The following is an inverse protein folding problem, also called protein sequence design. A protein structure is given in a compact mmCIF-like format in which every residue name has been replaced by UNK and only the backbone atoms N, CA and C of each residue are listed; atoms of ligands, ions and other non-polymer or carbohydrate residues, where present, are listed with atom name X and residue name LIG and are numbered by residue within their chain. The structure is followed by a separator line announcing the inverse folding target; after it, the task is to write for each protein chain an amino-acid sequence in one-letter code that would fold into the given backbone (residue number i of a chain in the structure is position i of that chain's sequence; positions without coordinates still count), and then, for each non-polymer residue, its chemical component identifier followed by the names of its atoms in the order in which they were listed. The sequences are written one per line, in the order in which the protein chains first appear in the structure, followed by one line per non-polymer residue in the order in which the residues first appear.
data_IF_641164028276
#
_entry.id   IF_641164028276
#
_cell.length_a   1.000
_cell.length_b   1.000
_cell.length_c   1.000
_cell.angle_alpha   90.00
_cell.angle_beta   90.00
_cell.angle_gamma   90.00
#
_symmetry.space_group_name_H-M   'P 1'
#
loop_
_entity.id
_entity.type
_entity.pdbx_description
1 polymer ?
#
# COMPACT_ATOMS: atom_id res chain seq x y z
N UNK A 1 -31.20 13.59 -2.71
CA UNK A 1 -31.09 13.76 -4.02
C UNK A 1 -33.21 14.57 -3.61
N UNK A 2 -33.86 14.18 -3.03
CA UNK A 2 -35.50 14.81 -3.03
C UNK A 2 -35.51 15.90 -2.62
N UNK A 3 -34.76 16.42 -1.50
CA UNK A 3 -34.67 17.77 -1.02
C UNK A 3 -34.64 18.90 -2.12
N UNK A 4 -33.68 18.57 -3.38
CA UNK A 4 -33.53 19.60 -4.44
C UNK A 4 -34.56 19.50 -5.89
N UNK A 5 -35.27 18.39 -6.05
CA UNK A 5 -36.16 17.40 -7.36
C UNK A 5 -34.66 16.94 -8.38
N UNK A 6 -33.62 16.67 -7.54
CA UNK A 6 -32.20 16.02 -8.00
C UNK A 6 -32.47 14.50 -8.27
N UNK A 7 -33.30 13.89 -8.01
CA UNK A 7 -33.92 12.70 -8.26
C UNK A 7 -33.80 11.37 -9.41
N UNK A 8 -33.97 12.27 -10.64
CA UNK A 8 -33.93 11.98 -12.02
C UNK A 8 -32.58 12.52 -12.69
N UNK A 9 -31.88 13.39 -12.08
CA UNK A 9 -30.18 13.50 -12.57
C UNK A 9 -29.47 11.95 -12.71
N UNK A 10 -29.53 11.37 -13.67
CA UNK A 10 -28.78 10.43 -14.13
C UNK A 10 -27.57 10.64 -13.67
N UNK A 11 -26.58 11.52 -13.65
CA UNK A 11 -25.26 11.97 -13.52
C UNK A 11 -24.61 11.62 -11.81
N UNK A 12 -25.74 12.63 -11.44
CA UNK A 12 -25.90 12.22 -9.64
C UNK A 12 -26.02 10.65 -9.00
N UNK A 13 -27.33 10.25 -10.19
CA UNK A 13 -27.16 8.73 -9.47
C UNK A 13 -26.12 7.81 -9.37
N UNK A 14 -25.60 8.11 -10.96
CA UNK A 14 -24.32 7.20 -11.22
C UNK A 14 -23.35 7.43 -10.37
N UNK A 15 -23.39 8.18 -9.86
CA UNK A 15 -22.01 9.21 -8.69
C UNK A 15 -22.09 8.44 -7.82
N UNK A 16 -23.50 8.47 -7.46
CA UNK A 16 -23.70 7.78 -6.05
C UNK A 16 -23.99 6.38 -6.01
N UNK A 17 -23.87 6.18 -7.06
CA UNK A 17 -24.10 4.23 -7.15
C UNK A 17 -22.48 3.71 -7.17
N UNK A 18 -21.49 4.32 -7.18
CA UNK A 18 -20.29 4.10 -7.63
C UNK A 18 -19.50 4.99 -6.13
N UNK A 19 -19.97 5.51 -5.04
CA UNK A 19 -19.63 5.99 -4.13
C UNK A 19 -18.79 4.96 -3.28
N UNK A 20 -18.71 3.98 -3.30
CA UNK A 20 -17.76 2.76 -2.94
C UNK A 20 -16.68 2.91 -3.46
N UNK A 21 -16.20 3.35 -4.50
CA UNK A 21 -15.04 3.62 -5.48
C UNK A 21 -14.69 4.65 -4.89
N UNK A 22 -14.28 5.98 -4.47
CA UNK A 22 -13.88 7.40 -4.67
C UNK A 22 -14.33 7.82 -2.82
N UNK A 23 -15.46 7.55 -1.84
CA UNK A 23 -15.89 7.79 -0.47
C UNK A 23 -14.98 7.03 0.03
N UNK A 24 -13.79 7.93 0.81
CA UNK A 24 -12.94 7.31 1.70
C UNK A 24 -13.19 6.17 2.76
N UNK A 25 -14.49 6.43 3.27
CA UNK A 25 -15.19 5.33 4.22
C UNK A 25 -15.73 3.93 3.62
N UNK A 26 -15.51 4.16 2.70
CA UNK A 26 -16.13 2.87 1.69
C UNK A 26 -14.45 2.45 1.55
N UNK A 27 -13.23 2.89 1.22
CA UNK A 27 -11.92 2.62 1.15
C UNK A 27 -11.48 1.89 1.98
N UNK A 28 -11.90 2.18 3.28
CA UNK A 28 -11.18 1.56 4.35
C UNK A 28 -10.61 0.39 4.51
N UNK A 29 -11.62 -0.62 4.27
CA UNK A 29 -11.31 -1.96 4.24
C UNK A 29 -10.20 -2.62 2.87
N UNK A 30 -10.19 -1.41 1.98
CA UNK A 30 -9.45 -1.90 0.56
C UNK A 30 -7.52 -1.55 1.09
N UNK A 31 -6.83 -2.56 0.86
CA UNK A 31 -5.15 -2.43 0.96
C UNK A 31 -4.89 -1.70 -0.25
N UNK A 32 -4.79 -0.32 0.01
CA UNK A 32 -4.32 0.16 -0.94
C UNK A 32 -2.67 0.34 -1.48
N UNK A 33 -1.68 -0.28 -0.50
CA UNK A 33 -0.36 -0.25 -0.18
C UNK A 33 0.15 1.34 -0.26
N UNK A 34 -0.95 1.95 0.78
CA UNK A 34 -0.09 3.24 1.57
C UNK A 34 -0.57 3.95 0.10
N UNK A 35 -1.05 3.69 -1.21
CA UNK A 35 -2.06 5.11 -2.07
C UNK A 35 -2.68 5.67 -2.05
N UNK A 36 -2.78 6.95 -2.23
CA UNK A 36 -3.89 8.10 -2.31
C UNK A 36 -4.27 7.66 -3.83
N UNK A 37 -5.50 8.67 -3.72
CA UNK A 37 -5.99 8.51 -5.33
C UNK A 37 -5.43 9.57 -5.98
N UNK A 38 -5.04 10.79 -5.34
CA UNK A 38 -4.23 11.52 -6.45
C UNK A 38 -2.83 11.43 -6.37
N UNK A 39 -1.92 10.57 -6.03
CA UNK A 39 -1.25 10.41 -5.68
C UNK A 39 -0.29 9.58 -7.67
N UNK A 40 -1.02 8.82 -8.05
CA UNK A 40 -1.31 8.08 -9.23
C UNK A 40 -1.15 9.55 -10.26
N UNK A 41 -1.98 10.28 -10.20
CA UNK A 41 -1.79 11.44 -11.40
C UNK A 41 -0.58 12.54 -10.56
N UNK A 42 -0.21 12.77 -9.50
CA UNK A 42 0.56 13.61 -9.43
C UNK A 42 2.47 12.76 -9.34
N UNK A 43 2.02 11.29 -9.63
CA UNK A 43 3.66 10.57 -9.64
C UNK A 43 3.51 10.85 -11.77
N UNK A 44 2.75 10.72 -11.97
CA UNK A 44 2.66 10.83 -13.55
C UNK A 44 3.19 12.24 -13.62
N UNK A 45 2.42 13.36 -13.53
CA UNK A 45 2.57 14.50 -13.80
C UNK A 45 4.43 14.57 -13.08
N UNK A 46 4.49 14.50 -12.34
CA UNK A 46 6.17 14.90 -11.69
C UNK A 46 7.47 13.74 -12.53
N UNK A 47 6.77 13.01 -12.98
CA UNK A 47 7.56 12.08 -14.13
C UNK A 47 7.77 12.74 -15.60
N UNK A 48 6.57 13.00 -15.74
CA UNK A 48 6.21 13.84 -17.38
C UNK A 48 7.20 15.03 -17.33
N UNK A 49 7.29 15.79 -16.04
CA UNK A 49 7.54 17.36 -16.09
C UNK A 49 8.96 17.98 -16.72
N UNK A 50 10.01 16.77 -16.42
CA UNK A 50 11.28 16.87 -17.53
C UNK A 50 11.26 16.69 -18.57
N UNK A 51 10.17 16.23 -19.02
CA UNK A 51 10.01 15.84 -20.66
C UNK A 51 8.89 16.63 -21.38
N UNK A 52 7.76 16.87 -20.92
CA UNK A 52 6.72 17.82 -21.67
C UNK A 52 6.62 19.38 -20.65
N UNK A 53 6.60 20.15 -21.56
CA UNK A 53 5.79 21.36 -21.21
C UNK A 53 4.73 22.00 -21.98
N UNK A 54 4.21 23.18 -21.15
CA UNK A 54 2.94 23.42 -22.15
C UNK A 54 3.12 24.21 -23.01
N UNK A 55 4.68 24.41 -23.40
CA UNK A 55 4.90 24.93 -24.62
C UNK A 55 5.57 24.05 -26.00
N UNK A 56 5.35 23.02 -25.17
CA UNK A 56 5.78 21.46 -25.99
C UNK A 56 4.70 21.81 -26.99
N UNK A 57 5.85 21.38 -28.54
CA UNK A 57 4.84 21.46 -30.13
C UNK A 57 4.50 19.98 -29.92
N UNK A 58 3.07 19.75 -30.58
CA UNK A 58 2.62 18.14 -30.65
C UNK A 58 3.56 17.16 -31.24
N UNK A 59 4.02 17.52 -32.15
CA UNK A 59 5.11 17.22 -33.21
C UNK A 59 6.39 16.37 -32.37
N UNK A 60 6.78 17.11 -31.21
CA UNK A 60 7.66 17.24 -30.51
C UNK A 60 7.31 16.09 -29.42
N UNK A 61 6.25 16.53 -28.78
CA UNK A 61 5.44 15.51 -27.80
C UNK A 61 5.83 13.72 -27.65
N UNK A 62 5.52 13.39 -29.09
CA UNK A 62 5.81 11.80 -29.27
C UNK A 62 6.99 11.58 -29.06
N UNK A 63 8.39 12.13 -29.59
CA UNK A 63 9.83 11.71 -29.41
C UNK A 63 9.89 12.35 -27.44
N UNK A 64 9.47 13.27 -27.10
CA UNK A 64 9.87 13.31 -25.78
C UNK A 64 8.98 12.32 -24.51
N UNK A 65 7.78 11.68 -25.21
CA UNK A 65 7.13 10.83 -24.63
C UNK A 65 8.03 9.76 -24.32
N UNK A 66 8.51 9.27 -25.55
CA UNK A 66 9.41 7.96 -25.73
C UNK A 66 10.48 7.81 -25.09
N UNK A 67 11.08 9.39 -25.53
CA UNK A 67 12.35 9.35 -24.25
C UNK A 67 12.45 9.38 -22.67
N UNK A 68 11.05 9.37 -22.65
CA UNK A 68 10.63 9.90 -20.90
C UNK A 68 10.45 8.28 -20.64
N UNK A 69 9.67 7.31 -21.16
CA UNK A 69 9.65 5.73 -21.35
C UNK A 69 10.45 5.31 -21.07
N UNK A 70 11.81 5.09 -22.27
CA UNK A 70 13.16 4.50 -21.91
C UNK A 70 13.73 4.97 -21.29
N UNK A 71 13.37 6.25 -20.45
CA UNK A 71 14.46 6.43 -19.04
C UNK A 71 14.06 6.11 -18.09
N UNK A 72 12.51 5.23 -18.24
CA UNK A 72 11.41 5.22 -16.70
C UNK A 72 12.07 3.27 -17.30
N UNK A 73 11.98 2.67 -18.51
CA UNK A 73 12.91 1.58 -17.96
C UNK A 73 14.10 1.33 -18.00
N UNK A 74 15.09 1.89 -18.53
CA UNK A 74 16.24 2.00 -17.88
C UNK A 74 16.60 1.88 -16.27
N UNK A 75 15.84 3.22 -15.15
CA UNK A 75 15.88 2.67 -14.11
C UNK A 75 15.29 1.76 -13.22
N UNK A 76 14.12 1.26 -13.92
CA UNK A 76 13.57 -0.05 -13.51
C UNK A 76 14.57 -1.06 -13.88
N UNK A 77 15.05 -1.50 -14.84
CA UNK A 77 16.50 -2.58 -15.27
C UNK A 77 17.38 -2.33 -14.53
N UNK A 78 17.39 -0.96 -14.21
CA UNK A 78 19.26 -0.92 -12.87
C UNK A 78 18.57 -1.52 -11.87
N UNK A 79 17.30 -1.36 -11.56
CA UNK A 79 16.78 -1.95 -10.06
C UNK A 79 16.47 -3.23 -10.02
N UNK A 80 16.62 -3.64 -10.76
CA UNK A 80 16.33 -5.09 -10.87
C UNK A 80 17.66 -5.80 -10.94
N UNK A 81 18.48 -5.22 -11.64
CA UNK A 81 20.05 -5.82 -11.97
C UNK A 81 20.21 -5.66 -10.39
N UNK A 82 20.48 -4.68 -9.86
CA UNK A 82 20.51 -4.23 -8.57
C UNK A 82 19.95 -5.46 -7.37
N UNK A 83 18.80 -5.55 -7.36
CA UNK A 83 18.12 -6.84 -6.89
C UNK A 83 18.86 -7.91 -7.03
N UNK A 84 19.18 -8.21 -7.74
CA UNK A 84 19.23 -9.76 -8.21
C UNK A 84 21.32 -10.00 -7.78
N UNK A 85 21.81 -8.87 -7.94
CA UNK A 85 23.28 -8.67 -8.57
C UNK A 85 23.95 -8.64 -6.67
N UNK A 86 22.62 -8.02 -5.90
CA UNK A 86 23.35 -7.39 -4.54
C UNK A 86 22.63 -8.41 -3.39
N UNK A 87 23.30 -8.74 -2.63
CA UNK A 87 22.60 -9.23 -1.16
C UNK A 87 21.99 -8.36 -0.43
N UNK A 88 20.79 -8.63 0.37
CA UNK A 88 20.00 -7.57 1.32
C UNK A 88 20.10 -7.96 2.51
N UNK A 89 21.00 -6.89 3.24
CA UNK A 89 21.80 -6.73 4.57
C UNK A 89 20.05 -6.63 5.17
N UNK A 90 20.77 -7.53 6.32
CA UNK A 90 19.27 -7.95 7.47
C UNK A 90 19.50 -7.35 8.53
N UNK A 91 18.50 -7.18 9.19
CA UNK A 91 18.17 -6.18 10.37
C UNK A 91 17.79 -6.64 11.57
N UNK A 92 17.28 -8.21 11.43
CA UNK A 92 17.07 -8.34 12.52
C UNK A 92 17.71 -10.22 12.00
N UNK A 93 17.64 -11.33 13.19
CA UNK A 93 17.77 -12.52 13.06
C UNK A 93 16.78 -13.33 12.46
N UNK A 94 15.78 -12.94 12.10
CA UNK A 94 14.13 -13.96 12.05
C UNK A 94 14.13 -14.24 10.03
N UNK A 95 14.07 -15.30 10.69
CA UNK A 95 13.84 -16.38 9.15
C UNK A 95 13.25 -15.82 7.95
N UNK A 96 12.55 -15.42 8.71
CA UNK A 96 10.99 -14.76 7.72
C UNK A 96 11.52 -13.54 6.58
N UNK A 97 12.34 -12.73 7.25
CA UNK A 97 12.97 -11.64 6.78
C UNK A 97 14.14 -12.28 5.79
N UNK A 98 14.68 -13.49 6.06
CA UNK A 98 15.95 -14.13 5.12
C UNK A 98 14.96 -14.76 3.61
N UNK A 99 14.01 -15.26 3.91
CA UNK A 99 13.03 -15.53 2.93
C UNK A 99 12.60 -14.46 2.35
N UNK A 100 12.09 -13.22 3.24
CA UNK A 100 11.83 -12.08 2.36
C UNK A 100 12.62 -11.72 1.18
N UNK A 101 13.47 -11.58 1.59
CA UNK A 101 15.05 -10.89 0.62
C UNK A 101 14.96 -11.82 -0.17
N UNK A 102 14.79 -12.88 -0.75
CA UNK A 102 14.68 -14.32 -1.37
C UNK A 102 13.86 -13.66 -2.85
N UNK A 103 12.72 -13.12 -1.88
CA UNK A 103 11.12 -13.16 -3.15
C UNK A 103 10.76 -12.00 -2.81
N UNK A 104 11.14 -11.05 -2.71
CA UNK A 104 10.92 -9.35 -2.45
C UNK A 104 11.91 -8.91 -3.46
N UNK A 105 11.66 -7.65 -4.57
CA UNK A 105 12.45 -6.97 -4.64
C UNK A 105 12.61 -6.07 -3.68
N UNK A 106 14.44 -5.49 -4.17
CA UNK A 106 14.73 -4.42 -3.13
C UNK A 106 14.09 -3.52 -2.23
N UNK A 107 13.01 -2.71 -3.22
CA UNK A 107 12.07 -2.12 -2.39
C UNK A 107 10.85 -2.27 -1.88
N UNK A 108 10.52 -3.54 -2.46
CA UNK A 108 9.29 -4.23 -1.46
C UNK A 108 9.77 -4.66 0.09
N UNK A 109 11.32 -5.38 0.52
CA UNK A 109 12.15 -5.89 1.02
C UNK A 109 12.70 -4.94 1.96
N UNK A 110 12.50 -3.64 1.90
CA UNK A 110 13.05 -2.69 2.53
C UNK A 110 11.33 -1.98 3.29
N UNK A 111 10.99 -1.89 2.73
CA UNK A 111 9.50 -2.08 3.17
C UNK A 111 8.79 -2.90 4.20
N UNK A 112 9.10 -4.28 3.86
CA UNK A 112 8.37 -5.23 4.70
C UNK A 112 9.81 -5.38 6.03
N UNK A 113 11.10 -5.01 5.77
CA UNK A 113 12.24 -4.84 7.10
C UNK A 113 12.03 -3.80 7.71
N UNK A 114 11.72 -2.78 7.99
CA UNK A 114 11.22 -1.31 8.03
C UNK A 114 9.77 -2.09 9.07
N UNK A 115 9.16 -2.82 8.92
CA UNK A 115 7.66 -3.12 9.30
C UNK A 115 8.04 -4.23 10.41
N UNK A 116 8.90 -5.02 9.75
CA UNK A 116 9.14 -5.92 10.71
C UNK A 116 10.66 -5.39 12.15
N UNK A 117 11.17 -4.78 11.77
CA UNK A 117 11.75 -4.18 13.31
C UNK A 117 10.84 -3.50 13.61
N UNK A 118 10.37 -2.77 13.10
CA UNK A 118 8.73 -1.86 13.83
C UNK A 118 8.07 -2.51 14.76
N UNK A 119 7.76 -3.60 14.29
CA UNK A 119 6.92 -4.90 15.00
C UNK A 119 7.69 -5.10 16.34
N UNK A 120 9.22 -5.22 16.47
CA UNK A 120 9.76 -5.29 17.53
C UNK A 120 9.20 -4.63 18.66
N UNK A 121 8.66 -3.60 18.49
CA UNK A 121 8.33 -2.53 19.62
C UNK A 121 7.33 -3.34 20.26
N UNK A 122 6.30 -3.93 19.69
CA UNK A 122 5.01 -4.79 20.08
C UNK A 122 5.06 -5.76 20.65
N UNK A 123 4.57 -6.73 21.79
CA UNK A 123 4.59 -7.36 22.61
C UNK A 123 2.71 -8.29 22.04
N UNK A 124 2.82 -9.43 21.70
CA UNK A 124 1.78 -10.07 21.32
C UNK A 124 1.57 -11.40 22.60
N UNK A 125 0.00 -11.31 23.15
CA UNK A 125 0.23 -12.24 24.28
C UNK A 125 -1.44 -12.94 23.68
N UNK A 126 -1.36 -14.37 23.49
CA UNK A 126 -2.70 -14.90 23.31
C UNK A 126 -3.77 -14.60 24.51
N UNK A 127 -4.38 -14.33 23.83
CA UNK A 127 -5.39 -14.61 25.12
C UNK A 127 -6.66 -15.29 25.20
N UNK A 128 -7.31 -15.89 23.98
CA UNK A 128 -8.45 -17.13 24.19
C UNK A 128 -8.70 -17.83 22.88
N UNK A 129 -9.19 -18.84 22.64
CA UNK A 129 -9.60 -19.23 20.98
C UNK A 129 -10.63 -19.72 21.08
N UNK A 130 -11.31 -19.33 19.79
CA UNK A 130 -12.87 -19.75 19.87
C UNK A 130 -12.89 -20.51 18.20
N UNK A 131 -12.79 -22.01 18.73
CA UNK A 131 -13.02 -22.67 17.34
C UNK A 131 -11.53 -22.05 17.46
N UNK A 132 -11.66 -22.31 15.66
CA UNK A 132 -10.31 -21.97 15.05
C UNK A 132 -9.54 -20.52 15.31
N UNK A 133 -10.39 -19.67 15.77
CA UNK A 133 -9.80 -18.18 15.73
C UNK A 133 -8.90 -17.77 16.50
N UNK A 134 -7.66 -17.04 16.53
CA UNK A 134 -6.98 -17.33 17.76
C UNK A 134 -6.79 -15.53 17.87
N UNK A 135 -7.35 -15.07 19.26
CA UNK A 135 -7.42 -13.76 19.24
C UNK A 135 -6.25 -13.52 20.77
N UNK A 136 -5.53 -12.36 19.82
CA UNK A 136 -4.35 -12.10 20.56
C UNK A 136 -3.92 -10.80 21.46
N UNK A 137 -3.44 -10.45 22.63
CA UNK A 137 -3.61 -8.53 22.63
C UNK A 137 -2.80 -8.32 22.61
N UNK A 138 -1.99 -7.82 21.55
CA UNK A 138 -0.86 -6.53 21.48
C UNK A 138 -0.79 -5.43 22.13
N UNK A 139 0.49 -5.31 22.57
CA UNK A 139 0.65 -4.01 23.34
C UNK A 139 2.18 -3.57 22.99
N UNK A 140 2.43 -2.15 23.13
CA UNK A 140 3.14 -1.68 23.01
C UNK A 140 4.31 -1.95 24.37
N UNK A 141 5.97 -2.55 23.74
CA UNK A 141 6.74 -2.90 25.12
C UNK A 141 6.85 -1.60 25.82
N UNK A 142 6.69 -1.89 27.11
CA UNK A 142 6.89 -1.05 28.45
C UNK A 142 5.19 -0.40 28.57
N UNK A 143 4.64 -0.78 27.91
CA UNK A 143 2.95 -0.01 28.39
C UNK A 143 2.00 -1.46 28.60
N UNK A 144 1.37 -1.23 29.69
CA UNK A 144 -0.15 -1.89 29.64
C UNK A 144 -1.36 -1.71 28.82
N UNK A 145 -1.01 -0.31 28.56
CA UNK A 145 -2.60 0.02 27.84
C UNK A 145 -1.86 1.29 26.48
N UNK A 146 -2.79 1.27 25.52
CA UNK A 146 -4.04 0.43 24.97
C UNK A 146 -4.04 -1.25 24.88
N UNK A 147 -4.89 -1.91 25.23
CA UNK A 147 -4.16 -3.12 24.19
C UNK A 147 -5.31 -3.42 22.92
N UNK A 148 -4.60 -3.78 22.10
CA UNK A 148 -4.91 -4.00 20.43
C UNK A 148 -5.75 -5.49 20.68
N UNK A 149 -6.86 -5.91 20.05
CA UNK A 149 -6.87 -7.33 19.93
C UNK A 149 -6.68 -7.45 18.53
N UNK A 150 -6.38 -8.58 18.35
CA UNK A 150 -5.95 -9.08 16.51
C UNK A 150 -6.31 -9.99 16.72
N UNK A 151 -7.32 -11.08 15.97
CA UNK A 151 -7.84 -11.71 15.75
C UNK A 151 -7.60 -12.29 14.36
N UNK A 152 -7.36 -13.78 14.53
CA UNK A 152 -6.68 -14.57 13.51
C UNK A 152 -7.42 -15.63 13.07
N UNK A 153 -8.58 -15.56 12.17
CA UNK A 153 -9.32 -16.76 11.26
C UNK A 153 -8.72 -17.86 11.00
N UNK A 154 -8.84 -19.37 11.76
CA UNK A 154 -8.29 -20.48 11.15
C UNK A 154 -7.94 -20.49 9.73
N UNK A 155 -8.31 -20.68 8.75
CA UNK A 155 -8.44 -21.27 7.40
C UNK A 155 -8.90 -19.68 6.44
N UNK A 156 -8.55 -19.03 6.48
CA UNK A 156 -8.68 -17.54 5.42
C UNK A 156 -7.38 -17.05 4.98
N UNK A 157 -6.93 -17.33 6.54
CA UNK A 157 -5.46 -16.06 5.90
C UNK A 157 -5.52 -14.59 6.86
N UNK A 158 -7.45 -14.17 6.71
CA UNK A 158 -7.44 -13.32 7.55
C UNK A 158 -7.47 -12.97 8.89
N UNK A 159 -7.11 -11.53 8.92
CA UNK A 159 -6.61 -10.81 10.05
C UNK A 159 -7.35 -9.83 10.82
N UNK A 160 -8.13 -9.77 11.69
CA UNK A 160 -8.55 -7.90 12.11
C UNK A 160 -7.96 -7.81 12.88
N UNK A 161 -8.00 -5.94 13.43
CA UNK A 161 -7.45 -5.64 14.07
C UNK A 161 -8.36 -4.24 15.18
N UNK A 162 -8.21 -4.36 16.16
CA UNK A 162 -8.99 -3.19 16.81
C UNK A 162 -8.84 -1.90 16.78
N UNK A 163 -7.14 -1.71 15.94
CA UNK A 163 -6.89 -0.43 15.30
C UNK A 163 -6.96 -0.14 14.29
N UNK A 164 -7.98 -1.20 13.79
CA UNK A 164 -8.59 -0.73 12.12
C UNK A 164 -10.02 -0.94 12.29
N UNK A 165 -10.61 0.60 12.56
CA UNK A 165 -11.73 1.27 12.10
C UNK A 165 -12.07 2.06 11.30
#
# INVERSE_FOLDING_TARGET
MVKYDLGENTWLQNLYSRRDKWVPAYLRSTFCAGMSTTQRSESMNKFFKDYVRSSTMVSDFVHQYEKAIDARYFKEKEKDVRTKSTRAIMKTPFKIEEEAAIVYTRKSFTIFQDELFNSLRYQARKLYVSGEAKTYGVTAHGKETPIYHVTLEGDEGHATCTCHK
#
